data_IF_281032223815
#
_entry.id   IF_281032223815
#
_cell.length_a   1.000
_cell.length_b   1.000
_cell.length_c   1.000
_cell.angle_alpha   90.00
_cell.angle_beta   90.00
_cell.angle_gamma   90.00
#
_symmetry.space_group_name_H-M   'P 1'
#
loop_
_entity.id
_entity.type
_entity.pdbx_description
1 polymer ?
#
# COMPACT_ATOMS: atom_id res chain seq x y z
N UNK A 1 -13.67 -15.29 5.30
CA UNK A 1 -12.87 -14.26 4.54
C UNK A 1 -12.00 -15.11 3.29
N UNK A 2 -12.48 -13.88 2.55
CA UNK A 2 -11.76 -14.22 1.21
C UNK A 2 -10.38 -14.11 1.38
N UNK A 3 -9.24 -14.74 0.45
CA UNK A 3 -7.89 -14.56 0.46
C UNK A 3 -7.32 -14.38 -0.97
N UNK A 4 -6.85 -12.84 -1.17
CA UNK A 4 -6.17 -12.22 -2.63
C UNK A 4 -4.73 -12.20 -2.36
N UNK A 5 -4.01 -12.31 -3.10
CA UNK A 5 -2.64 -12.16 -3.00
C UNK A 5 -1.99 -12.38 -1.25
N UNK A 6 -2.67 -13.29 -1.21
CA UNK A 6 -1.96 -14.39 0.66
C UNK A 6 -2.47 -13.21 1.86
N UNK A 7 -3.47 -12.26 1.67
CA UNK A 7 -4.14 -11.55 2.68
C UNK A 7 -5.13 -11.99 2.86
N UNK A 8 -6.07 -11.74 3.97
CA UNK A 8 -7.62 -12.23 4.05
C UNK A 8 -8.41 -10.72 4.03
N UNK A 9 -9.24 -10.53 2.98
CA UNK A 9 -10.05 -9.42 2.74
C UNK A 9 -11.50 -9.60 3.11
N UNK A 10 -12.38 -8.57 3.82
CA UNK A 10 -13.68 -9.06 4.62
C UNK A 10 -14.61 -9.47 3.49
N UNK A 11 -15.51 -10.57 3.71
CA UNK A 11 -16.59 -10.92 2.66
C UNK A 11 -17.38 -10.13 2.36
N UNK A 12 -17.84 -9.56 3.15
CA UNK A 12 -19.08 -9.06 4.04
C UNK A 12 -18.76 -7.46 3.25
N UNK A 13 -18.30 -6.68 2.64
CA UNK A 13 -17.75 -5.69 1.85
C UNK A 13 -18.02 -5.88 0.69
N UNK A 14 -18.33 -4.32 -0.15
CA UNK A 14 -18.26 -4.45 -1.48
C UNK A 14 -17.03 -4.92 -1.74
N UNK A 15 -16.73 -5.33 -3.33
CA UNK A 15 -15.56 -5.91 -3.80
C UNK A 15 -14.74 -4.49 -3.69
N UNK A 16 -14.81 -3.16 -4.38
CA UNK A 16 -14.16 -2.00 -4.19
C UNK A 16 -13.78 -1.39 -3.08
N UNK A 17 -14.32 -1.93 -1.95
CA UNK A 17 -13.62 -1.53 -0.62
C UNK A 17 -12.51 -2.78 -0.04
N UNK A 18 -13.37 -4.08 -0.25
CA UNK A 18 -12.18 -5.18 0.37
C UNK A 18 -10.82 -5.19 -0.60
N UNK A 19 -10.95 -4.88 -1.70
CA UNK A 19 -9.56 -5.03 -2.70
C UNK A 19 -8.64 -3.93 -1.88
N UNK A 20 -8.93 -2.69 -1.23
CA UNK A 20 -8.05 -1.76 -0.57
C UNK A 20 -7.51 -2.26 0.81
N UNK A 21 -8.05 -3.35 1.18
CA UNK A 21 -7.00 -3.73 2.47
C UNK A 21 -5.47 -4.38 1.92
N UNK A 22 -5.93 -4.42 0.46
CA UNK A 22 -4.05 -5.13 -0.27
C UNK A 22 -3.43 -3.78 -0.17
N UNK A 23 -2.18 -3.90 0.47
CA UNK A 23 -1.41 -3.16 0.46
C UNK A 23 -0.51 -2.64 -0.93
N UNK A 24 -0.67 -1.76 -1.47
CA UNK A 24 -0.62 -1.45 -2.93
C UNK A 24 -1.97 -1.40 -4.12
N UNK A 25 -3.10 -1.57 -3.27
CA UNK A 25 -4.54 -1.36 -4.20
C UNK A 25 -5.29 0.08 -3.75
N UNK A 26 -5.12 1.06 -4.28
CA UNK A 26 -6.22 1.92 -3.50
C UNK A 26 -7.36 1.49 -4.15
N UNK A 27 -8.42 2.88 -4.01
CA UNK A 27 -9.77 2.94 -4.53
C UNK A 27 -9.88 2.83 -6.29
N UNK A 28 -8.72 3.93 -6.76
CA UNK A 28 -8.67 3.64 -8.27
C UNK A 28 -8.41 2.46 -8.58
N UNK A 29 -7.37 1.48 -8.41
CA UNK A 29 -7.34 0.36 -8.61
C UNK A 29 -8.55 -0.23 -8.43
N UNK A 30 -9.08 -0.49 -7.47
CA UNK A 30 -9.87 -1.66 -7.01
C UNK A 30 -11.07 -1.06 -7.70
N UNK A 31 -11.24 -0.21 -8.45
CA UNK A 31 -12.74 0.31 -9.71
C UNK A 31 -12.02 0.06 -10.84
N UNK A 32 -10.88 0.18 -11.12
CA UNK A 32 -10.38 -0.07 -12.22
C UNK A 32 -10.41 -1.73 -12.41
N UNK A 33 -9.83 -2.63 -11.68
CA UNK A 33 -9.96 -3.87 -11.54
C UNK A 33 -11.39 -4.43 -11.81
N UNK A 34 -12.39 -4.16 -11.24
CA UNK A 34 -14.14 -4.13 -11.37
C UNK A 34 -14.67 -3.99 -12.59
N UNK A 35 -13.60 -2.31 -13.03
CA UNK A 35 -14.27 -2.37 -14.84
C UNK A 35 -14.13 -3.44 -15.39
N UNK A 36 -12.79 -3.76 -15.64
CA UNK A 36 -12.02 -4.52 -16.52
C UNK A 36 -12.43 -6.03 -16.44
N UNK A 37 -12.62 -6.64 -15.38
CA UNK A 37 -13.61 -7.94 -15.13
C UNK A 37 -15.14 -8.05 -15.46
N UNK A 38 -15.66 -6.42 -15.25
CA UNK A 38 -17.25 -6.27 -15.78
C UNK A 38 -18.68 -6.86 -14.64
N UNK A 39 -17.68 -6.53 -13.35
CA UNK A 39 -18.16 -6.97 -12.02
C UNK A 39 -18.61 -5.44 -11.13
N UNK A 40 -19.51 -5.68 -10.85
CA UNK A 40 -20.55 -4.00 -10.53
C UNK A 40 -19.65 -3.54 -9.21
N UNK A 41 -19.01 -2.60 -8.87
CA UNK A 41 -18.41 -2.58 -7.64
C UNK A 41 -19.20 -2.68 -6.43
N UNK A 42 -20.34 -2.61 -6.62
CA UNK A 42 -21.55 -2.27 -5.22
C UNK A 42 -21.49 -3.99 -4.74
N UNK A 43 -20.70 -5.19 -5.52
CA UNK A 43 -21.19 -6.67 -5.26
C UNK A 43 -20.47 -6.92 -3.62
N UNK A 44 -20.56 -7.44 -3.01
CA UNK A 44 -20.09 -8.25 -1.96
C UNK A 44 -19.38 -9.06 -2.38
N UNK A 45 -18.10 -9.54 -1.94
CA UNK A 45 -17.06 -10.55 -1.83
C UNK A 45 -17.60 -11.81 -1.94
N UNK A 46 -18.98 -11.76 -0.92
CA UNK A 46 -19.51 -13.38 -0.35
C UNK A 46 -20.25 -13.56 -1.64
N UNK A 47 -21.04 -12.51 -2.85
CA UNK A 47 -21.76 -12.86 -3.56
C UNK A 47 -21.03 -13.02 -4.89
N UNK A 48 -19.99 -13.10 -5.27
CA UNK A 48 -18.70 -13.63 -5.82
C UNK A 48 -18.93 -15.50 -6.54
N UNK A 49 -18.48 -15.78 -7.36
CA UNK A 49 -18.74 -17.14 -7.81
C UNK A 49 -16.90 -17.30 -7.69
N UNK A 50 -16.80 -18.40 -7.84
CA UNK A 50 -15.16 -19.12 -7.52
C UNK A 50 -14.80 -18.59 -8.54
N UNK A 51 -15.17 -18.79 -10.17
CA UNK A 51 -14.38 -18.10 -11.56
C UNK A 51 -14.37 -16.57 -11.17
N UNK A 52 -14.93 -15.58 -10.59
CA UNK A 52 -14.64 -14.57 -10.64
C UNK A 52 -14.12 -13.92 -9.47
N UNK A 53 -13.96 -14.88 -8.30
CA UNK A 53 -12.84 -14.43 -7.88
C UNK A 53 -11.31 -15.28 -8.11
N UNK A 54 -11.24 -16.01 -8.97
CA UNK A 54 -10.11 -16.35 -9.63
C UNK A 54 -9.40 -15.01 -10.56
N UNK A 55 -10.46 -14.78 -11.30
CA UNK A 55 -10.31 -13.68 -11.99
C UNK A 55 -9.94 -12.73 -11.30
N UNK A 56 -10.65 -11.98 -10.22
CA UNK A 56 -10.02 -10.78 -9.32
C UNK A 56 -8.59 -11.16 -9.08
N UNK A 57 -8.08 -12.51 -8.59
CA UNK A 57 -6.63 -12.61 -8.58
C UNK A 57 -5.96 -12.73 -9.19
N UNK A 58 -6.08 -13.09 -10.43
CA UNK A 58 -5.12 -12.84 -11.46
C UNK A 58 -5.00 -11.66 -11.72
N UNK A 59 -6.07 -10.61 -11.95
CA UNK A 59 -6.08 -9.28 -12.13
C UNK A 59 -5.09 -8.35 -10.51
N UNK A 60 -5.34 -9.04 -9.95
CA UNK A 60 -4.29 -8.32 -8.35
C UNK A 60 -2.91 -8.90 -8.61
N UNK A 61 -2.71 -10.22 -9.19
CA UNK A 61 -1.70 -10.43 -9.63
C UNK A 61 -0.65 -9.68 -10.65
N UNK A 62 -1.66 -9.03 -11.25
CA UNK A 62 -0.18 -7.92 -12.22
C UNK A 62 0.06 -6.57 -11.15
N UNK A 63 -0.18 -6.21 -10.31
CA UNK A 63 0.32 -5.22 -9.74
C UNK A 63 1.52 -5.82 -8.76
N UNK A 64 1.93 -4.79 -8.41
CA UNK A 64 3.29 -4.87 -7.68
C UNK A 64 2.70 -4.86 -5.92
N UNK A 65 2.01 -5.75 -5.29
CA UNK A 65 1.63 -5.21 -3.97
C UNK A 65 2.20 -6.26 -2.89
N UNK A 66 1.74 -6.15 -1.66
CA UNK A 66 2.43 -6.16 -0.53
C UNK A 66 3.39 -6.57 0.05
N UNK A 67 4.03 -7.42 0.45
CA UNK A 67 5.68 -8.31 0.34
C UNK A 67 6.62 -7.24 -0.58
N UNK A 68 5.85 -7.68 -1.76
CA UNK A 68 7.04 -7.11 -2.78
C UNK A 68 6.87 -5.62 -3.37
N UNK A 69 5.77 -4.84 -2.92
CA UNK A 69 5.50 -3.72 -2.82
C UNK A 69 6.75 -3.12 -1.69
N UNK A 70 6.67 -3.48 -0.77
CA UNK A 70 7.17 -2.88 0.44
C UNK A 70 8.60 -2.94 0.29
N UNK A 71 9.49 -4.37 -0.76
CA UNK A 71 10.79 -4.14 -1.33
C UNK A 71 10.86 -3.84 -1.93
N UNK A 72 9.84 -3.10 -3.05
CA UNK A 72 10.70 -2.29 -4.25
C UNK A 72 11.18 -0.71 -3.86
N UNK A 73 10.24 -0.34 -2.13
CA UNK A 73 9.92 0.78 -1.21
C UNK A 73 11.11 1.31 -1.30
N UNK A 74 11.30 -0.34 0.24
CA UNK A 74 12.51 -0.15 0.75
C UNK A 74 13.84 -0.11 -0.59
N UNK A 75 14.03 -0.77 -1.35
CA UNK A 75 15.09 -0.81 -2.59
C UNK A 75 15.35 0.79 -3.52
N UNK A 76 14.43 1.25 -3.59
CA UNK A 76 13.91 2.58 -4.17
C UNK A 76 14.94 3.44 -3.36
N UNK A 77 14.44 3.20 -1.92
CA UNK A 77 15.10 4.22 -0.57
C UNK A 77 16.82 4.18 -0.48
N UNK A 78 16.64 2.81 -0.67
CA UNK A 78 18.01 2.31 -0.42
C UNK A 78 18.97 2.80 -1.57
N UNK A 79 18.28 2.99 -2.79
CA UNK A 79 19.20 3.03 -4.29
C UNK A 79 19.50 4.88 -3.97
N UNK A 80 18.90 5.49 -3.14
CA UNK A 80 19.10 7.51 -2.82
C UNK A 80 19.54 7.40 -2.04
N UNK A 81 20.15 6.43 -0.93
CA UNK A 81 21.00 6.46 -0.07
C UNK A 81 22.48 5.96 -0.69
N UNK A 82 22.89 5.18 -1.47
CA UNK A 82 23.84 4.67 -2.07
C UNK A 82 24.03 5.88 -3.02
N UNK A 83 23.41 6.62 -3.34
CA UNK A 83 23.90 7.43 -4.97
C UNK A 83 24.29 8.55 -4.02
N UNK A 84 24.10 8.59 -2.81
CA UNK A 84 24.49 10.09 -1.66
C UNK A 84 23.64 11.20 -2.33
N UNK A 85 22.32 11.35 -2.42
CA UNK A 85 21.71 12.17 -3.11
C UNK A 85 20.85 12.90 -1.53
N UNK A 86 20.48 14.42 -1.61
CA UNK A 86 20.16 14.90 -0.17
C UNK A 86 18.79 13.70 -0.10
N UNK A 87 17.91 13.77 -0.48
CA UNK A 87 16.49 12.70 -0.36
C UNK A 87 17.03 11.51 0.31
N UNK A 88 18.61 10.75 -0.21
CA UNK A 88 18.92 9.36 0.47
C UNK A 88 19.76 9.94 2.07
N UNK A 89 20.02 11.48 1.68
CA UNK A 89 20.48 11.52 3.18
C UNK A 89 19.69 12.12 4.12
N UNK A 90 18.23 12.43 3.78
CA UNK A 90 16.90 12.68 4.61
C UNK A 90 16.83 11.55 5.07
N UNK A 91 16.25 10.44 4.31
CA UNK A 91 16.18 8.78 4.88
C UNK A 91 17.09 8.65 5.48
N UNK A 92 18.62 8.56 5.62
CA UNK A 92 19.24 7.98 6.35
C UNK A 92 18.99 8.79 7.89
N UNK A 93 19.10 9.84 7.63
CA UNK A 93 18.55 10.51 8.98
C UNK A 93 17.07 10.65 9.34
N UNK A 94 16.54 9.87 8.96
CA UNK A 94 14.84 9.81 9.39
C UNK A 94 14.30 11.21 9.18
N UNK A 95 14.50 11.70 7.97
CA UNK A 95 14.07 13.08 8.18
C UNK A 95 13.08 13.19 7.08
N UNK A 96 12.42 14.39 6.85
CA UNK A 96 11.36 14.86 6.06
C UNK A 96 12.01 14.69 4.44
N UNK A 97 11.65 14.44 3.28
CA UNK A 97 12.17 14.20 1.45
C UNK A 97 11.90 15.15 0.92
N UNK A 98 10.58 15.82 1.54
CA UNK A 98 9.84 17.13 0.84
C UNK A 98 9.66 18.51 0.65
N UNK A 99 11.11 18.52 1.34
CA UNK A 99 11.39 20.24 1.86
C UNK A 99 10.95 20.33 2.88
N UNK A 100 10.41 19.84 3.90
CA UNK A 100 9.18 20.59 5.06
C UNK A 100 10.38 20.67 6.36
N UNK A 101 9.57 21.96 7.41
CA UNK A 101 10.70 22.04 8.37
C UNK A 101 10.96 21.16 8.77
N UNK A 102 12.14 21.19 9.52
CA UNK A 102 12.48 20.00 10.49
C UNK A 102 12.89 20.86 12.08
N UNK A 103 12.82 22.10 12.01
CA UNK A 103 13.53 23.03 13.38
C UNK A 103 12.24 22.39 14.31
N UNK A 104 10.83 22.41 13.97
CA UNK A 104 9.88 22.35 15.07
C UNK A 104 9.06 20.75 14.93
N UNK A 105 8.59 19.97 14.43
CA UNK A 105 7.46 19.07 13.84
C UNK A 105 8.64 17.81 13.09
N UNK A 106 7.47 17.49 12.24
CA UNK A 106 8.54 15.83 11.97
C UNK A 106 8.49 14.60 12.09
N UNK A 107 7.53 14.74 13.24
CA UNK A 107 7.28 13.42 13.90
C UNK A 107 7.01 12.30 13.51
N UNK A 108 6.37 12.36 12.62
CA UNK A 108 6.03 11.03 11.69
C UNK A 108 7.44 10.47 11.00
N UNK A 109 8.92 11.29 10.49
CA UNK A 109 9.60 10.39 10.04
C UNK A 109 10.85 10.45 11.50
N UNK A 110 10.71 11.31 12.56
CA UNK A 110 11.37 11.80 13.63
C UNK A 110 11.19 10.55 14.69
N UNK A 111 9.94 10.65 15.03
CA UNK A 111 9.43 9.82 15.87
C UNK A 111 8.86 10.31 17.16
N UNK A 112 8.41 10.08 17.88
CA UNK A 112 7.73 10.65 19.76
C UNK A 112 9.28 11.62 19.79
N UNK A 113 8.72 12.30 20.13
CA UNK A 113 9.77 13.19 21.42
C UNK A 113 10.31 12.17 22.38
N UNK A 114 11.28 12.43 22.53
CA UNK A 114 11.96 11.38 23.77
C UNK A 114 11.72 12.63 25.44
N UNK A 115 11.54 11.93 26.40
CA UNK A 115 11.40 12.54 27.51
C UNK A 115 12.89 13.16 27.84
N UNK A 116 12.48 14.84 28.32
CA UNK A 116 13.88 15.00 29.34
C UNK A 116 14.04 14.27 29.95
N UNK A 117 15.29 13.30 30.68
CA UNK A 117 15.89 12.90 31.98
C UNK A 117 16.71 14.12 32.13
N UNK A 118 15.99 14.11 33.85
CA UNK A 118 16.89 15.39 34.73
C UNK A 118 17.14 13.84 35.82
#
# INVERSE_FOLDING_TARGET
MARVAGINIPDNKHIEISLTYIFGIGKTRALGICDDLGIAPSTKISDLTEEQMESVRAEVGKFIVEGDLRREISTNIKRLMDLGTYRGIWHSRHLPDNGQRTKTNARTRKGPKRPIRR
#
